data_IF_949783502476
#
_entry.id   IF_949783502476
#
_cell.length_a   1.000
_cell.length_b   1.000
_cell.length_c   1.000
_cell.angle_alpha   90.00
_cell.angle_beta   90.00
_cell.angle_gamma   90.00
#
_symmetry.space_group_name_H-M   'P 1'
#
loop_
_entity.id
_entity.type
_entity.pdbx_description
1 polymer ?
#
# COMPACT_ATOMS: atom_id res chain seq x y z
N UNK A 1 -9.40 12.46 -24.73
CA UNK A 1 -8.79 12.00 -23.34
C UNK A 1 -8.19 10.28 -24.32
N UNK A 2 -7.09 10.66 -23.91
CA UNK A 2 -6.62 9.26 -24.94
C UNK A 2 -6.23 8.27 -24.12
N UNK A 3 -7.13 6.66 -23.35
CA UNK A 3 -6.50 5.42 -22.67
C UNK A 3 -6.13 4.58 -23.44
N UNK A 4 -4.58 3.93 -23.32
CA UNK A 4 -4.51 2.68 -24.41
C UNK A 4 -4.35 1.38 -23.18
N UNK A 5 -4.65 0.64 -23.14
CA UNK A 5 -4.76 -0.78 -22.27
C UNK A 5 -4.17 -1.91 -22.95
N UNK A 6 -3.02 -2.72 -22.62
CA UNK A 6 -2.84 -3.50 -23.31
C UNK A 6 -2.42 -4.91 -22.34
N UNK A 7 -2.25 -6.07 -22.66
CA UNK A 7 -2.02 -7.27 -22.05
C UNK A 7 -1.12 -8.39 -22.45
N UNK A 8 -0.22 -8.43 -21.85
CA UNK A 8 0.32 -9.62 -22.63
C UNK A 8 0.76 -10.59 -21.84
N UNK A 9 1.31 -11.49 -22.23
CA UNK A 9 1.77 -13.08 -21.46
C UNK A 9 3.08 -13.46 -21.72
N UNK A 10 4.10 -13.79 -21.29
CA UNK A 10 4.99 -14.77 -21.80
C UNK A 10 5.45 -14.97 -21.00
N UNK A 11 6.02 -16.78 -21.46
CA UNK A 11 6.63 -17.70 -21.13
C UNK A 11 7.84 -17.69 -20.05
N UNK A 12 8.43 -16.73 -20.63
CA UNK A 12 9.94 -16.58 -20.00
C UNK A 12 10.10 -16.17 -18.08
N UNK A 13 8.87 -14.89 -18.23
CA UNK A 13 8.96 -14.47 -16.72
C UNK A 13 7.93 -15.65 -15.95
N UNK A 14 6.94 -15.94 -16.52
CA UNK A 14 5.83 -16.86 -15.63
C UNK A 14 4.93 -15.79 -14.73
N UNK A 15 4.27 -14.72 -15.67
CA UNK A 15 3.45 -14.06 -15.28
C UNK A 15 2.31 -13.34 -16.35
N UNK A 16 2.05 -12.20 -15.99
CA UNK A 16 1.13 -11.52 -17.07
C UNK A 16 1.22 -10.12 -16.40
N UNK A 17 1.75 -9.21 -18.02
CA UNK A 17 1.99 -7.79 -17.84
C UNK A 17 0.71 -7.22 -18.57
N UNK A 18 0.57 -6.19 -17.74
CA UNK A 18 -0.40 -5.37 -18.34
C UNK A 18 -0.07 -3.55 -18.42
N UNK A 19 -0.43 -2.99 -19.58
CA UNK A 19 -0.05 -2.20 -19.77
C UNK A 19 -1.17 -1.18 -19.87
N UNK A 20 -0.88 0.28 -18.99
CA UNK A 20 -2.30 0.93 -18.58
C UNK A 20 -1.92 2.12 -19.20
N UNK A 21 -2.14 3.05 -20.29
CA UNK A 21 -1.56 4.82 -20.27
C UNK A 21 -2.91 5.10 -19.62
N UNK A 22 -3.05 6.21 -18.68
CA UNK A 22 -4.08 7.14 -18.75
C UNK A 22 -3.38 8.53 -17.85
N UNK A 23 -4.24 9.86 -18.27
CA UNK A 23 -3.88 10.94 -17.81
C UNK A 23 -2.15 11.60 -17.90
N UNK A 24 -1.47 11.06 -19.10
CA UNK A 24 -0.23 11.14 -18.77
C UNK A 24 0.72 9.97 -18.19
N UNK A 25 0.13 9.61 -17.54
CA UNK A 25 0.63 8.16 -16.32
C UNK A 25 0.96 6.95 -17.46
N UNK A 26 1.70 6.06 -17.64
CA UNK A 26 1.81 4.90 -18.32
C UNK A 26 2.94 3.83 -17.23
N UNK A 27 1.49 3.02 -16.80
CA UNK A 27 1.73 2.08 -15.51
C UNK A 27 1.54 0.56 -15.91
N UNK A 28 2.72 -0.31 -15.96
CA UNK A 28 3.50 -1.18 -16.34
C UNK A 28 2.91 -2.61 -15.28
N UNK A 29 2.08 -3.21 -14.89
CA UNK A 29 1.52 -4.02 -14.04
C UNK A 29 2.18 -5.17 -14.32
N UNK A 30 3.00 -5.88 -13.60
CA UNK A 30 3.74 -7.59 -13.91
C UNK A 30 2.78 -7.94 -12.63
N UNK A 31 2.15 -9.35 -12.77
CA UNK A 31 1.85 -9.75 -12.38
C UNK A 31 2.40 -11.42 -12.19
N UNK A 32 2.98 -11.86 -10.90
CA UNK A 32 3.91 -13.76 -11.01
C UNK A 32 2.81 -14.68 -11.00
N UNK A 33 2.80 -15.79 -11.30
CA UNK A 33 1.68 -16.77 -11.60
C UNK A 33 1.23 -17.21 -9.87
N UNK A 34 1.91 -17.00 -9.17
CA UNK A 34 1.19 -17.01 -7.64
C UNK A 34 0.20 -16.36 -7.36
N UNK A 35 -0.33 -15.13 -8.37
CA UNK A 35 -1.12 -14.28 -8.03
C UNK A 35 -0.66 -13.08 -6.73
N UNK A 36 0.41 -13.30 -6.11
CA UNK A 36 0.53 -13.41 -4.85
C UNK A 36 1.84 -12.24 -4.93
N UNK A 37 2.38 -11.95 -5.91
CA UNK A 37 3.80 -10.81 -6.21
C UNK A 37 2.75 -9.96 -7.35
N UNK A 38 3.10 -9.06 -7.31
CA UNK A 38 2.76 -7.83 -8.44
C UNK A 38 4.11 -6.66 -8.09
N UNK A 39 4.41 -6.59 -9.09
CA UNK A 39 5.38 -4.75 -9.81
C UNK A 39 4.58 -4.32 -10.22
N UNK A 40 4.44 -3.02 -9.82
CA UNK A 40 4.29 -1.63 -10.82
C UNK A 40 5.03 -0.69 -11.23
N UNK A 41 5.87 -0.87 -12.05
CA UNK A 41 6.76 0.10 -12.53
C UNK A 41 5.88 1.53 -13.08
N UNK A 42 6.60 2.44 -13.18
CA UNK A 42 5.32 3.57 -13.60
C UNK A 42 5.93 4.78 -13.81
N UNK A 43 5.59 5.58 -15.13
CA UNK A 43 5.95 6.16 -15.76
C UNK A 43 4.90 7.44 -15.67
N UNK A 44 5.84 8.57 -15.03
CA UNK A 44 4.42 9.80 -15.57
C UNK A 44 5.42 11.28 -17.09
N UNK A 45 4.42 11.53 -17.50
CA UNK A 45 4.52 11.94 -18.97
C UNK A 45 4.10 13.91 -18.77
N UNK A 46 4.94 14.40 -18.88
CA UNK A 46 6.50 14.31 -19.77
C UNK A 46 7.33 14.90 -18.75
N UNK A 47 7.02 14.21 -17.69
CA UNK A 47 8.15 14.73 -16.33
C UNK A 47 8.86 13.53 -16.80
N UNK A 48 8.88 12.18 -16.84
CA UNK A 48 9.80 11.00 -16.93
C UNK A 48 10.40 10.78 -16.05
N UNK A 49 9.08 10.89 -14.60
CA UNK A 49 8.99 10.54 -13.02
C UNK A 49 8.87 8.86 -13.30
N UNK A 50 10.01 8.30 -12.38
CA UNK A 50 10.03 6.77 -12.87
C UNK A 50 9.46 6.72 -11.27
N UNK A 51 8.63 5.42 -10.76
CA UNK A 51 8.27 5.07 -9.53
C UNK A 51 7.82 3.77 -9.79
N UNK A 52 8.11 2.61 -8.66
CA UNK A 52 8.17 1.19 -8.29
C UNK A 52 6.93 0.88 -7.48
N UNK A 53 5.65 0.32 -7.36
CA UNK A 53 5.23 -0.22 -6.26
C UNK A 53 5.40 -1.79 -6.65
N UNK A 54 5.82 -2.73 -5.28
CA UNK A 54 6.24 -3.91 -5.19
C UNK A 54 5.08 -4.29 -4.22
N UNK A 55 4.32 -5.22 -4.28
CA UNK A 55 3.39 -6.34 -3.80
C UNK A 55 3.47 -7.46 -3.45
N UNK A 56 3.79 -8.14 -1.95
CA UNK A 56 3.87 -9.57 -1.89
C UNK A 56 2.83 -10.20 -1.04
N UNK A 57 2.71 -11.47 -1.10
CA UNK A 57 1.86 -12.29 0.08
C UNK A 57 2.77 -13.20 0.15
N UNK A 58 2.59 -13.59 1.39
CA UNK A 58 3.28 -14.68 2.49
C UNK A 58 2.23 -15.54 2.60
N UNK A 59 0.69 -15.28 2.14
CA UNK A 59 -0.02 -16.33 2.56
C UNK A 59 -1.44 -15.65 2.41
N UNK A 60 -2.44 -16.02 3.15
CA UNK A 60 -4.03 -15.52 3.33
C UNK A 60 -3.78 -14.39 3.74
N UNK A 61 -2.53 -14.15 5.44
CA UNK A 61 -2.93 -13.64 6.40
C UNK A 61 -1.87 -12.05 5.56
N UNK A 62 -0.91 -12.31 5.63
CA UNK A 62 1.02 -11.74 4.91
C UNK A 62 0.66 -11.02 4.21
N UNK A 63 1.24 -9.54 4.06
CA UNK A 63 0.80 -8.73 2.48
C UNK A 63 2.04 -7.72 3.35
N UNK A 64 2.91 -7.62 2.48
CA UNK A 64 3.92 -6.51 2.40
C UNK A 64 3.77 -5.11 1.02
N UNK A 65 3.85 -4.13 1.01
CA UNK A 65 3.67 -3.47 -0.38
C UNK A 65 4.70 -2.48 0.34
N UNK A 66 5.68 -1.89 -0.71
CA UNK A 66 6.59 -1.54 -0.90
C UNK A 66 6.47 -0.31 -2.37
N UNK A 67 6.88 1.08 -1.88
CA UNK A 67 6.72 2.14 -3.15
C UNK A 67 8.31 2.82 -3.42
N UNK A 68 8.86 2.73 -4.14
CA UNK A 68 9.90 4.01 -4.47
C UNK A 68 9.38 4.92 -5.75
N UNK A 69 10.15 6.12 -5.14
CA UNK A 69 10.16 7.08 -6.51
C UNK A 69 11.27 7.42 -6.70
N UNK A 70 11.75 7.14 -8.03
CA UNK A 70 13.18 7.23 -8.55
C UNK A 70 13.51 8.56 -8.95
N UNK A 71 12.99 10.03 -8.31
CA UNK A 71 13.25 11.14 -8.84
C UNK A 71 13.44 11.75 -7.68
N UNK A 72 12.84 11.38 -6.33
CA UNK A 72 12.96 11.95 -5.11
C UNK A 72 13.05 11.32 -4.08
N UNK A 73 13.87 9.94 -4.21
CA UNK A 73 14.41 9.06 -3.54
C UNK A 73 13.64 8.51 -2.23
N UNK A 74 11.67 9.19 -2.27
CA UNK A 74 10.88 8.65 -1.37
C UNK A 74 10.84 7.42 -1.80
N UNK A 75 10.11 6.60 -0.35
CA UNK A 75 10.17 5.18 -0.60
C UNK A 75 8.95 5.13 1.14
N UNK A 76 7.76 4.38 1.01
CA UNK A 76 7.14 3.77 1.62
C UNK A 76 6.94 2.41 1.61
N UNK A 77 6.84 1.91 2.81
CA UNK A 77 6.78 0.13 3.36
C UNK A 77 5.67 -0.27 4.01
N UNK A 78 4.66 -0.76 3.84
CA UNK A 78 3.55 -0.89 4.49
C UNK A 78 3.45 -2.85 4.80
N UNK A 79 3.51 -3.53 6.03
CA UNK A 79 3.17 -4.47 6.76
C UNK A 79 1.71 -4.58 6.54
N UNK A 80 0.58 -5.50 6.41
CA UNK A 80 -0.13 -5.50 6.48
C UNK A 80 -0.64 -7.42 7.56
N UNK A 81 -0.91 -7.59 8.91
CA UNK A 81 -1.38 -9.02 8.79
C UNK A 81 -2.59 -8.98 9.56
N UNK A 82 -3.09 -10.14 9.58
CA UNK A 82 -4.66 -10.24 8.83
C UNK A 82 -4.81 -11.49 10.02
N UNK A 83 -5.54 -11.41 11.36
CA UNK A 83 -5.92 -11.95 12.61
C UNK A 83 -7.51 -12.44 12.10
N UNK A 84 -7.53 -13.99 11.23
CA UNK A 84 -9.33 -14.27 11.10
C UNK A 84 -10.01 -13.18 10.27
N UNK A 85 -10.96 -13.27 10.52
CA UNK A 85 -12.32 -12.17 9.84
C UNK A 85 -11.93 -10.95 10.18
N UNK A 86 -11.80 -10.44 11.54
CA UNK A 86 -12.20 -9.28 12.72
C UNK A 86 -10.54 -8.63 12.48
N UNK A 87 -9.81 -8.48 12.53
CA UNK A 87 -8.82 -7.94 13.12
C UNK A 87 -7.79 -7.89 12.21
N UNK A 88 -6.34 -6.42 11.91
CA UNK A 88 -5.90 -6.61 10.90
C UNK A 88 -4.62 -5.40 11.81
N UNK A 89 -3.32 -6.36 11.80
CA UNK A 89 -2.22 -5.35 12.60
C UNK A 89 -1.81 -4.87 10.72
N UNK A 90 -1.41 -3.58 11.25
CA UNK A 90 -0.53 -2.69 9.62
C UNK A 90 0.75 -1.96 10.57
N UNK A 91 1.57 -2.23 9.79
CA UNK A 91 2.76 -1.16 10.19
C UNK A 91 3.61 -0.80 9.11
N UNK A 92 3.82 0.72 9.07
CA UNK A 92 4.55 1.14 8.10
C UNK A 92 5.55 2.51 8.31
N UNK A 93 6.35 2.63 7.12
CA UNK A 93 6.99 4.19 7.20
C UNK A 93 7.19 4.25 5.94
N UNK A 94 7.17 5.87 5.92
CA UNK A 94 7.11 6.56 4.90
C UNK A 94 8.11 8.07 5.20
N UNK A 95 9.01 7.71 4.03
CA UNK A 95 10.44 8.45 4.13
C UNK A 95 9.98 9.91 3.37
N UNK A 96 9.42 10.48 3.13
CA UNK A 96 8.60 11.82 2.74
C UNK A 96 8.56 12.28 4.14
N UNK A 97 7.55 12.34 5.18
CA UNK A 97 7.29 12.52 5.91
C UNK A 97 8.19 11.95 7.32
N UNK A 98 8.86 11.38 7.07
CA UNK A 98 9.75 10.54 8.37
C UNK A 98 8.90 9.68 9.15
N UNK A 99 8.00 9.26 9.06
CA UNK A 99 6.83 8.84 9.61
C UNK A 99 6.69 7.32 9.87
N UNK A 100 7.22 6.48 10.87
CA UNK A 100 6.49 5.14 11.28
C UNK A 100 5.36 5.39 11.96
N UNK A 101 4.69 3.90 11.39
CA UNK A 101 2.94 4.28 12.17
C UNK A 101 3.03 2.61 12.63
N UNK A 102 1.92 2.49 13.18
CA UNK A 102 1.34 1.55 13.63
C UNK A 102 0.03 1.48 13.69
N UNK A 103 -0.68 0.37 13.31
CA UNK A 103 -2.22 0.69 13.50
C UNK A 103 -3.11 -0.96 13.82
N UNK A 104 -3.99 -1.04 14.69
CA UNK A 104 -4.77 -2.16 14.75
C UNK A 104 -6.48 -1.90 14.13
N UNK A 105 -6.83 -2.62 13.48
CA UNK A 105 -8.34 -2.67 12.86
C UNK A 105 -8.90 -3.56 13.50
N UNK A 106 -9.84 -3.46 14.40
CA UNK A 106 -11.12 -4.24 14.93
C UNK A 106 -12.41 -3.87 14.19
N UNK A 107 -12.97 -5.42 13.31
CA UNK A 107 -14.50 -5.49 13.16
C UNK A 107 -14.32 -6.00 11.63
N UNK A 108 -15.51 -6.91 11.26
CA UNK A 108 -15.44 -6.98 10.06
C UNK A 108 -15.55 -6.52 8.84
N UNK A 109 -14.49 -6.68 7.83
CA UNK A 109 -14.48 -5.61 6.55
C UNK A 109 -15.87 -5.65 5.90
N UNK A 110 -16.39 -7.04 5.65
CA UNK A 110 -17.58 -7.36 4.90
C UNK A 110 -18.91 -6.93 5.89
N UNK A 111 -18.60 -7.42 7.27
CA UNK A 111 -20.38 -7.03 8.11
C UNK A 111 -20.86 -5.73 7.59
N UNK A 112 -22.37 -6.14 7.35
CA UNK A 112 -23.84 -5.46 7.33
C UNK A 112 -23.41 -4.28 8.70
N UNK A 113 -23.80 -3.18 9.13
CA UNK A 113 -23.98 -2.37 10.43
C UNK A 113 -24.74 -3.46 11.76
N UNK A 114 -25.84 -4.01 11.24
CA UNK A 114 -26.47 -5.00 11.94
C UNK A 114 -25.76 -6.30 12.63
N UNK A 115 -24.38 -6.50 11.66
CA UNK A 115 -23.46 -8.11 12.52
C UNK A 115 -22.25 -7.20 12.78
N UNK A 116 -21.72 -6.08 12.53
CA UNK A 116 -20.03 -5.79 12.80
C UNK A 116 -20.25 -4.54 13.41
N UNK A 117 -20.98 -4.70 14.61
CA UNK A 117 -21.42 -3.00 15.52
C UNK A 117 -20.19 -2.11 16.12
N UNK A 118 -18.97 -2.43 15.85
CA UNK A 118 -17.63 -1.83 16.13
C UNK A 118 -16.83 -1.71 15.27
N UNK A 119 -16.49 -0.68 14.28
CA UNK A 119 -15.65 -1.10 13.66
C UNK A 119 -14.72 -0.17 13.66
N UNK A 120 -13.76 -0.18 14.10
CA UNK A 120 -12.65 0.83 14.72
C UNK A 120 -11.15 0.60 14.59
N UNK A 121 -10.67 1.80 14.37
CA UNK A 121 -9.09 1.63 14.13
C UNK A 121 -8.82 2.17 15.40
N UNK A 122 -7.65 2.26 15.93
CA UNK A 122 -6.57 2.62 16.67
C UNK A 122 -5.29 2.47 16.18
N UNK A 123 -4.55 4.42 15.75
CA UNK A 123 -3.00 4.10 14.96
C UNK A 123 -2.27 5.07 16.09
N UNK A 124 -1.36 4.20 15.93
CA UNK A 124 0.09 5.32 16.70
C UNK A 124 1.17 5.55 15.55
N UNK A 125 1.37 6.73 15.77
CA UNK A 125 2.53 7.71 14.98
C UNK A 125 3.42 7.56 15.45
N UNK A 126 4.75 7.55 15.09
CA UNK A 126 5.90 8.04 15.53
C UNK A 126 6.73 9.15 14.38
N UNK A 127 6.35 10.13 14.54
CA UNK A 127 7.01 10.92 13.93
C UNK A 127 8.43 11.54 14.33
N UNK A 128 9.22 11.54 13.31
CA UNK A 128 10.73 11.62 13.43
C UNK A 128 11.32 12.85 13.14
N UNK A 129 11.31 14.34 13.43
CA UNK A 129 11.90 15.34 12.87
C UNK A 129 12.86 14.99 12.04
N UNK A 130 12.91 16.01 11.34
CA UNK A 130 14.28 15.43 10.07
C UNK A 130 15.58 16.41 10.69
N UNK A 131 15.38 17.76 11.34
CA UNK A 131 16.13 18.21 12.12
C UNK A 131 16.53 17.80 13.49
N UNK A 132 15.64 16.93 14.12
CA UNK A 132 16.10 16.73 15.49
C UNK A 132 15.33 15.02 15.55
N UNK A 133 16.49 14.14 14.77
CA UNK A 133 16.14 12.93 15.84
C UNK A 133 16.25 12.40 16.88
N UNK A 134 16.42 13.62 17.75
CA UNK A 134 16.52 13.64 19.33
C UNK A 134 15.32 13.85 20.28
N UNK A 135 14.03 14.45 19.41
CA UNK A 135 13.03 14.73 19.61
C UNK A 135 11.80 14.26 18.82
N UNK A 136 11.85 12.63 18.81
CA UNK A 136 10.52 12.20 18.09
C UNK A 136 8.84 12.59 19.33
N UNK A 137 8.01 12.38 17.78
CA UNK A 137 6.91 13.38 18.50
C UNK A 137 5.91 11.73 18.31
N UNK A 138 5.36 11.08 19.79
CA UNK A 138 3.90 10.42 19.59
C UNK A 138 3.16 10.86 19.46
N UNK A 139 1.89 10.67 18.44
CA UNK A 139 0.94 10.67 17.77
C UNK A 139 -0.28 9.34 17.74
N UNK A 140 -1.02 9.62 18.56
CA UNK A 140 -2.16 8.71 18.70
C UNK A 140 -3.93 9.32 18.05
N UNK A 141 -4.34 8.29 17.21
CA UNK A 141 -5.36 8.42 16.84
C UNK A 141 -6.24 7.55 17.01
N UNK A 142 -7.48 7.97 16.96
CA UNK A 142 -8.27 6.97 17.45
C UNK A 142 -9.62 7.42 16.29
N UNK A 143 -9.97 6.14 15.17
CA UNK A 143 -11.47 6.49 14.22
C UNK A 143 -12.22 4.88 14.39
N UNK A 144 -13.10 5.57 15.28
CA UNK A 144 -14.46 4.68 15.84
C UNK A 144 -15.52 5.24 14.35
N UNK A 145 -16.15 4.59 13.60
CA UNK A 145 -17.44 4.38 12.78
C UNK A 145 -18.41 4.00 13.45
N UNK A 146 -19.12 5.05 13.75
CA UNK A 146 -20.55 4.50 13.83
C UNK A 146 -21.36 4.43 12.98
N UNK A 147 -21.68 3.56 12.00
CA UNK A 147 -22.15 3.11 11.07
C UNK A 147 -23.39 2.72 11.75
N UNK A 148 -24.86 3.32 12.25
CA UNK A 148 -26.22 2.70 12.25
C UNK A 148 -27.16 2.21 11.55
#
# INVERSE_FOLDING_TARGET
MLSVYGIAKTDFLDGILTAQYNENDLNLRYCYKDNELTLVPSVSLPSNAVSLDFKRRFGSSDKLSYHFNFDTDEWNAVYKHTIGKNYKLKAGYDSEVRVGWASIWAGQEEGKAKTAPMKMKVQFMLQVPQDNIRNPSLLFRVKKRWDL
#
